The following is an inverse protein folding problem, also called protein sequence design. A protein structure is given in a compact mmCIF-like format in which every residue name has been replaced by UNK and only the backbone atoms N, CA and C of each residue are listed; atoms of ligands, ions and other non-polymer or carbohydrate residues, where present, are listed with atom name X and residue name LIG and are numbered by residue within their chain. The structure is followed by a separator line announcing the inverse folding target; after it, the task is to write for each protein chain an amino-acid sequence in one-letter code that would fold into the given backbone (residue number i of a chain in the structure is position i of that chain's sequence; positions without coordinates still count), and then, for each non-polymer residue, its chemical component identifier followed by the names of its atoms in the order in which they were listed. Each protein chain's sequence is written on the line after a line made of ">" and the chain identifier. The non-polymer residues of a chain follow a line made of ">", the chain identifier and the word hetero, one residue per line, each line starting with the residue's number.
data_IF_368213873725
#
_entry.id   IF_368213873725
#
_cell.length_a   1.000
_cell.length_b   1.000
_cell.length_c   1.000
_cell.angle_alpha   90.00
_cell.angle_beta   90.00
_cell.angle_gamma   90.00
#
_symmetry.space_group_name_H-M   'P 1'
#
loop_
_entity.id
_entity.type
_entity.pdbx_description
1 polymer ?
#
# COMPACT_ATOMS: atom_id res chain seq x y z
N UNK A 1 19.51 11.89 -11.04
CA UNK A 1 19.36 12.70 -10.09
C UNK A 1 20.26 13.59 -9.89
N UNK A 2 21.71 13.02 -9.40
CA UNK A 2 23.32 13.85 -9.55
C UNK A 2 23.10 15.31 -10.19
N UNK A 3 22.99 15.08 -11.22
CA UNK A 3 23.12 16.43 -12.23
C UNK A 3 21.81 17.48 -12.17
N UNK A 4 20.34 17.13 -11.53
CA UNK A 4 19.57 17.75 -11.29
C UNK A 4 19.82 18.58 -9.67
N UNK A 5 20.60 18.19 -8.80
CA UNK A 5 20.93 18.04 -7.47
C UNK A 5 21.86 20.04 -8.07
N UNK A 6 22.92 19.42 -8.28
CA UNK A 6 24.27 20.30 -8.78
C UNK A 6 24.03 21.37 -9.57
N UNK A 7 23.13 21.19 -10.48
CA UNK A 7 22.43 22.23 -11.74
C UNK A 7 21.41 23.07 -10.48
N UNK A 8 21.01 23.03 -9.14
CA UNK A 8 19.74 23.53 -8.30
C UNK A 8 18.75 23.17 -8.99
N UNK A 9 17.85 22.19 -9.71
CA UNK A 9 17.05 22.42 -10.35
C UNK A 9 15.98 21.39 -9.16
N UNK A 10 16.69 20.38 -8.49
CA UNK A 10 16.26 19.63 -7.31
C UNK A 10 16.56 19.53 -5.86
N UNK A 11 16.08 20.03 -5.21
CA UNK A 11 16.82 19.78 -4.01
C UNK A 11 15.79 18.74 -3.01
N UNK A 12 16.91 17.59 -2.54
CA UNK A 12 16.10 16.72 -1.54
C UNK A 12 15.77 17.00 -0.38
N UNK A 13 14.56 17.15 0.02
CA UNK A 13 14.44 17.78 1.75
C UNK A 13 14.43 15.59 2.53
N UNK A 14 14.77 16.17 3.67
CA UNK A 14 15.10 14.40 4.34
C UNK A 14 13.98 13.93 4.43
N UNK A 15 14.40 12.81 5.03
CA UNK A 15 13.44 11.31 5.15
C UNK A 15 12.18 11.85 5.96
N UNK A 16 11.30 10.95 6.04
CA UNK A 16 9.79 11.25 6.56
C UNK A 16 9.25 12.75 6.33
N UNK A 17 9.23 13.35 5.13
CA UNK A 17 8.97 14.66 5.33
C UNK A 17 7.57 15.08 5.57
N UNK A 18 7.96 16.34 6.17
CA UNK A 18 6.33 16.98 6.64
C UNK A 18 5.99 17.85 5.71
N UNK A 19 5.17 18.19 5.68
CA UNK A 19 4.71 19.55 4.86
C UNK A 19 3.29 20.07 5.88
N UNK A 20 3.74 21.80 6.26
CA UNK A 20 2.89 22.53 6.83
C UNK A 20 2.62 23.62 6.18
N UNK A 21 1.58 24.40 6.20
CA UNK A 21 1.07 25.94 6.07
C UNK A 21 2.52 26.45 6.23
N UNK A 22 3.15 27.24 5.84
CA UNK A 22 4.15 28.32 6.09
C UNK A 22 3.11 29.85 7.72
N UNK A 23 3.97 29.59 8.55
CA UNK A 23 2.99 31.00 9.52
C UNK A 23 2.71 31.97 9.13
N UNK A 24 3.78 32.33 8.14
CA UNK A 24 3.58 33.93 7.67
C UNK A 24 2.77 33.96 6.23
N UNK A 25 2.08 32.68 6.05
CA UNK A 25 1.14 32.98 4.75
C UNK A 25 1.68 33.00 3.51
N UNK A 26 3.26 32.28 3.26
CA UNK A 26 3.82 32.05 1.96
C UNK A 26 3.44 31.31 1.09
N UNK A 27 3.04 29.93 2.03
CA UNK A 27 2.80 28.64 1.16
C UNK A 27 3.11 27.74 2.46
N UNK A 28 3.58 26.41 1.49
CA UNK A 28 3.95 25.05 2.34
C UNK A 28 5.65 25.95 2.65
N UNK A 29 5.84 25.26 4.42
CA UNK A 29 6.87 24.77 5.00
C UNK A 29 7.50 23.14 4.99
N UNK A 30 8.85 23.20 4.13
CA UNK A 30 8.65 21.44 3.94
C UNK A 30 9.71 21.21 4.92
N UNK A 31 9.88 20.64 5.64
CA UNK A 31 10.70 20.02 7.01
C UNK A 31 11.21 18.36 6.51
N UNK A 32 12.63 17.97 7.40
CA UNK A 32 12.22 16.54 7.90
C UNK A 32 12.74 16.51 9.68
N UNK A 33 12.19 15.68 10.45
CA UNK A 33 12.62 15.72 11.32
C UNK A 33 13.62 14.71 12.01
N UNK A 34 13.54 13.97 10.76
CA UNK A 34 14.90 12.70 11.19
C UNK A 34 16.33 12.86 10.49
N UNK A 35 16.63 13.94 10.16
CA UNK A 35 18.06 15.04 9.91
C UNK A 35 17.79 16.34 9.99
N UNK A 36 18.98 17.19 10.75
CA UNK A 36 18.98 18.40 10.78
C UNK A 36 19.24 19.11 9.41
N UNK A 37 18.37 20.27 9.24
CA UNK A 37 18.59 20.51 7.93
C UNK A 37 17.41 21.80 7.96
N UNK A 38 17.37 22.91 7.53
CA UNK A 38 16.87 24.05 7.11
C UNK A 38 15.43 23.38 6.71
N UNK A 39 14.41 24.27 6.98
CA UNK A 39 13.14 23.83 6.23
C UNK A 39 12.55 25.01 4.78
N UNK A 40 12.08 24.67 3.88
CA UNK A 40 12.17 25.02 2.81
C UNK A 40 10.86 25.32 2.62
N UNK A 41 10.24 26.85 2.11
CA UNK A 41 9.40 27.27 1.91
C UNK A 41 8.95 27.34 0.44
N UNK A 42 7.75 26.49 -0.40
CA UNK A 42 7.62 26.84 -1.42
C UNK A 42 6.23 27.67 -1.85
N UNK A 43 5.59 28.19 -2.89
CA UNK A 43 4.28 28.57 -2.95
C UNK A 43 3.54 27.28 -3.77
N UNK A 44 3.90 26.11 -3.87
CA UNK A 44 3.25 25.25 -4.09
C UNK A 44 3.90 23.58 -4.06
N UNK A 45 2.92 22.80 -3.53
CA UNK A 45 2.85 21.99 -3.10
C UNK A 45 2.11 20.57 -4.22
N UNK A 46 3.38 19.67 -4.51
CA UNK A 46 2.54 18.61 -5.44
C UNK A 46 2.36 17.38 -4.79
N UNK A 47 1.24 17.32 -4.43
CA UNK A 47 1.74 15.34 -3.49
C UNK A 47 1.16 14.47 -4.53
N UNK A 48 2.30 13.53 -4.90
CA UNK A 48 2.10 12.29 -5.70
C UNK A 48 2.36 10.87 -4.70
N UNK A 49 2.32 11.08 -3.59
CA UNK A 49 2.50 10.12 -2.78
C UNK A 49 1.74 9.43 -2.93
N UNK A 50 1.18 7.74 -3.11
CA UNK A 50 0.33 6.74 -2.81
C UNK A 50 0.68 6.13 -1.46
N UNK A 51 -0.51 6.38 -0.91
CA UNK A 51 -1.03 5.80 0.42
C UNK A 51 -0.39 4.15 0.24
N UNK A 52 0.02 4.14 1.60
CA UNK A 52 0.40 2.82 2.11
C UNK A 52 -0.68 2.05 2.19
N UNK A 53 -1.28 0.97 1.79
CA UNK A 53 -1.96 -0.10 1.86
C UNK A 53 -2.70 -0.14 2.81
N UNK A 54 -3.70 0.06 3.93
CA UNK A 54 -4.14 -0.30 5.27
C UNK A 54 -5.67 -0.43 5.27
N UNK A 55 -5.73 -1.62 5.57
CA UNK A 55 -7.24 -2.11 5.31
C UNK A 55 -8.13 -1.30 6.53
N UNK A 56 -7.30 -0.90 7.72
CA UNK A 56 -8.08 -0.41 8.80
C UNK A 56 -8.29 1.17 8.34
N UNK A 57 -7.51 1.35 7.72
CA UNK A 57 -7.66 2.68 7.00
C UNK A 57 -8.97 3.46 6.17
N UNK A 58 -8.89 1.90 5.07
CA UNK A 58 -10.03 1.87 3.77
C UNK A 58 -11.12 2.60 4.12
N UNK A 59 -11.59 3.85 3.46
CA UNK A 59 -12.91 3.91 2.88
C UNK A 59 -13.43 3.60 1.77
N UNK A 60 -13.18 2.28 1.08
CA UNK A 60 -13.99 1.22 0.87
C UNK A 60 -14.86 1.05 1.86
N UNK A 61 -16.95 1.06 1.23
CA UNK A 61 -17.50 0.54 1.80
C UNK A 61 -17.75 -0.97 2.34
N UNK A 62 -16.96 -1.21 1.49
CA UNK A 62 -17.44 -3.28 1.50
C UNK A 62 -16.09 -3.40 2.36
N UNK A 63 -14.79 -3.02 2.36
CA UNK A 63 -13.64 -3.66 2.97
C UNK A 63 -13.95 -2.89 4.54
N UNK A 64 -14.65 -2.21 4.88
CA UNK A 64 -15.05 -1.62 6.24
C UNK A 64 -15.67 -2.45 6.82
N UNK A 65 -17.27 -2.72 5.70
CA UNK A 65 -18.11 -3.51 6.15
C UNK A 65 -17.46 -4.91 7.05
N UNK A 66 -16.63 -5.53 5.91
CA UNK A 66 -15.64 -7.37 6.21
C UNK A 66 -15.36 -7.07 7.70
N UNK A 67 -14.53 -5.72 7.40
CA UNK A 67 -13.38 -5.94 8.57
C UNK A 67 -14.24 -5.65 10.37
N UNK A 68 -15.58 -5.09 10.24
CA UNK A 68 -16.13 -4.39 10.76
C UNK A 68 -17.27 -5.79 11.06
N UNK A 69 -17.32 -6.72 10.55
CA UNK A 69 -18.09 -8.23 10.82
C UNK A 69 -17.42 -9.37 11.00
N UNK A 70 -16.01 -8.82 10.76
CA UNK A 70 -15.12 -10.24 10.84
C UNK A 70 -14.80 -11.27 9.96
N UNK A 71 -15.14 -10.88 8.61
CA UNK A 71 -15.20 -11.50 7.46
C UNK A 71 -14.08 -11.30 6.67
N UNK A 72 -13.25 -10.58 7.20
CA UNK A 72 -11.59 -10.64 6.71
C UNK A 72 -10.90 -9.96 7.73
N UNK A 73 -9.39 -9.83 7.80
CA UNK A 73 -8.45 -9.50 8.80
C UNK A 73 -7.24 -8.91 7.75
N UNK A 74 -6.18 -8.17 9.11
CA UNK A 74 -5.07 -7.95 8.07
C UNK A 74 -4.88 -8.96 8.14
N UNK A 75 -3.36 -8.78 6.90
CA UNK A 75 -2.20 -10.10 7.38
C UNK A 75 -1.60 -9.84 8.34
N UNK A 76 -0.80 -11.36 9.24
CA UNK A 76 0.04 -11.21 10.09
C UNK A 76 1.14 -11.93 9.83
N UNK A 77 2.28 -11.20 9.71
CA UNK A 77 3.58 -12.07 9.90
C UNK A 77 4.31 -12.73 10.79
N UNK A 78 4.45 -14.07 10.79
CA UNK A 78 4.86 -14.55 12.28
C UNK A 78 6.31 -13.87 12.30
N UNK A 79 6.60 -13.79 13.84
CA UNK A 79 7.79 -13.35 14.39
C UNK A 79 7.49 -14.18 15.80
N UNK A 80 8.93 -14.59 16.11
CA UNK A 80 9.17 -14.76 17.08
C UNK A 80 8.83 -14.23 18.78
N UNK A 81 8.72 -12.61 18.59
CA UNK A 81 8.76 -12.29 19.42
C UNK A 81 7.15 -11.71 19.45
N UNK A 82 6.12 -12.20 18.85
CA UNK A 82 4.79 -12.12 18.66
C UNK A 82 4.58 -11.72 16.88
N UNK A 83 3.13 -11.86 16.43
CA UNK A 83 3.13 -11.40 14.77
C UNK A 83 2.97 -10.24 14.67
N UNK A 84 3.32 -9.58 13.66
CA UNK A 84 3.37 -8.06 13.08
C UNK A 84 2.01 -8.09 12.07
N UNK A 85 1.50 -7.51 12.85
CA UNK A 85 -0.15 -7.17 11.64
C UNK A 85 0.17 -6.03 11.08
N UNK A 86 0.27 -6.30 9.53
CA UNK A 86 0.27 -5.03 8.75
C UNK A 86 -0.91 -4.26 7.57
N UNK A 87 -0.85 -3.96 7.07
CA UNK A 87 -1.72 -2.81 6.39
C UNK A 87 -2.57 -3.67 5.59
N UNK A 88 -2.04 -5.34 5.17
CA UNK A 88 -2.83 -5.95 4.28
C UNK A 88 -4.33 -6.64 4.55
N UNK A 89 -4.72 -6.64 3.45
CA UNK A 89 -5.79 -7.96 3.41
C UNK A 89 -5.16 -9.23 3.30
N UNK A 90 -5.47 -9.72 4.21
CA UNK A 90 -5.50 -11.51 4.43
C UNK A 90 -5.92 -12.44 3.48
N UNK A 91 -5.04 -13.10 2.42
CA UNK A 91 -5.44 -14.12 1.43
C UNK A 91 -4.56 -15.23 1.91
N UNK A 92 -5.16 -16.75 0.84
CA UNK A 92 -4.69 -17.59 1.26
C UNK A 92 -3.48 -17.07 0.09
N UNK A 93 -2.47 -18.00 -0.33
CA UNK A 93 -1.84 -18.51 -1.48
C UNK A 93 -2.64 -18.87 -2.58
N UNK A 94 -2.29 -18.52 -3.43
CA UNK A 94 -3.08 -18.94 -4.85
C UNK A 94 -3.94 -19.98 -4.94
N UNK A 95 -5.62 -19.87 -4.73
CA UNK A 95 -6.04 -18.74 -5.57
C UNK A 95 -6.41 -17.53 -4.59
N UNK A 96 -6.25 -16.83 -3.81
CA UNK A 96 -6.17 -15.78 -3.38
C UNK A 96 -7.28 -15.58 -2.53
N UNK A 97 -8.08 -16.46 -1.51
CA UNK A 97 -9.12 -16.63 -0.87
C UNK A 97 -8.72 -15.44 0.51
N UNK A 98 -10.17 -14.97 0.61
CA UNK A 98 -10.09 -13.67 1.71
C UNK A 98 -10.01 -14.25 2.88
N UNK A 99 -9.36 -14.25 4.00
CA UNK A 99 -9.25 -15.08 5.03
C UNK A 99 -10.02 -14.20 6.28
N UNK A 100 -11.31 -15.13 6.91
CA UNK A 100 -11.81 -13.99 8.05
C UNK A 100 -10.97 -13.82 9.63
N UNK A 101 -12.05 -13.27 10.37
CA UNK A 101 -11.10 -13.09 11.52
C UNK A 101 -10.87 -14.17 12.52
N UNK A 102 -11.56 -15.46 12.52
CA UNK A 102 -10.93 -16.79 12.59
C UNK A 102 -9.71 -17.47 12.02
N UNK A 103 -9.52 -17.06 10.98
CA UNK A 103 -8.52 -17.69 10.15
C UNK A 103 -8.58 -18.75 9.15
N UNK A 104 -10.57 -18.40 8.57
CA UNK A 104 -11.09 -19.42 8.10
C UNK A 104 -11.18 -18.39 6.16
N UNK A 105 -10.37 -19.16 5.41
CA UNK A 105 -10.73 -19.01 3.78
C UNK A 105 -12.09 -18.73 3.35
N UNK A 106 -12.50 -18.18 2.95
CA UNK A 106 -13.88 -17.72 2.00
C UNK A 106 -14.08 -18.98 1.19
N UNK A 107 -14.84 -19.90 1.14
CA UNK A 107 -14.86 -20.65 -0.02
C UNK A 107 -15.18 -19.73 -1.54
N UNK A 108 -15.78 -19.15 -1.19
CA UNK A 108 -16.00 -18.04 -2.72
C UNK A 108 -15.63 -16.89 -3.14
N UNK A 109 -14.93 -16.13 -1.89
CA UNK A 109 -14.44 -14.95 -1.56
C UNK A 109 -12.82 -14.53 -2.30
N UNK A 110 -12.53 -13.85 -3.23
CA UNK A 110 -11.11 -13.54 -3.43
C UNK A 110 -10.52 -12.13 -3.40
N UNK A 111 -9.17 -12.16 -3.64
CA UNK A 111 -8.83 -10.53 -3.71
C UNK A 111 -7.49 -10.78 -4.21
N UNK A 112 -7.10 -9.43 -4.17
CA UNK A 112 -5.43 -9.61 -5.51
C UNK A 112 -5.34 -8.09 -5.96
N UNK A 113 -4.27 -7.81 -5.72
CA UNK A 113 -3.57 -6.46 -5.67
C UNK A 113 -3.21 -5.99 -4.99
N UNK A 114 -2.92 -4.49 -5.14
CA UNK A 114 -2.62 -3.38 -4.30
C UNK A 114 -3.15 -3.55 -2.40
N UNK A 115 -4.37 -4.06 -2.85
CA UNK A 115 -5.09 -4.37 -1.11
C UNK A 115 -4.24 -5.23 -0.86
N UNK A 116 -4.08 -6.64 -1.06
CA UNK A 116 -3.40 -7.62 -0.63
C UNK A 116 -1.57 -7.82 -0.63
N UNK A 117 -1.14 -6.04 -0.61
CA UNK A 117 0.40 -5.94 -0.49
C UNK A 117 0.68 -6.12 0.93
N UNK A 118 1.56 -6.71 1.20
CA UNK A 118 2.27 -7.21 1.89
C UNK A 118 2.11 -9.15 2.54
N UNK A 119 1.38 -9.91 1.76
CA UNK A 119 1.06 -10.73 1.47
C UNK A 119 2.08 -11.25 0.15
N UNK A 120 1.49 -10.43 -1.08
CA UNK A 120 2.59 -10.36 -2.12
C UNK A 120 3.00 -9.23 -2.36
N UNK A 121 4.23 -9.16 -2.85
CA UNK A 121 4.58 -8.23 -3.24
C UNK A 121 4.63 -7.44 -5.02
N UNK A 122 5.08 -6.20 -4.62
CA UNK A 122 4.60 -5.21 -6.34
C UNK A 122 3.62 -5.43 -6.76
N UNK A 123 2.32 -5.53 -6.21
CA UNK A 123 1.37 -5.44 -6.74
C UNK A 123 0.94 -4.40 -7.73
N UNK A 124 1.81 -3.40 -7.67
CA UNK A 124 0.94 -2.20 -8.02
C UNK A 124 1.61 -2.12 -9.74
N UNK A 125 2.59 -3.49 -9.75
CA UNK A 125 3.46 -3.59 -10.77
C UNK A 125 2.42 -3.45 -12.66
N UNK A 126 2.59 -2.48 -13.28
CA UNK A 126 2.47 -3.04 -14.55
C UNK A 126 2.62 -4.11 -15.36
N UNK A 127 1.14 -4.94 -16.06
CA UNK A 127 1.50 -5.82 -17.06
C UNK A 127 2.74 -5.76 -18.04
N UNK A 128 3.62 -6.48 -18.49
CA UNK A 128 4.54 -6.42 -18.88
C UNK A 128 4.47 -7.48 -20.73
N UNK A 129 4.55 -6.97 -21.51
CA UNK A 129 4.38 -7.68 -22.71
C UNK A 129 5.47 -9.05 -22.92
N UNK A 130 5.29 -9.86 -23.61
CA UNK A 130 5.99 -11.29 -23.77
C UNK A 130 6.45 -11.79 -22.43
N UNK A 131 5.38 -11.45 -21.34
CA UNK A 131 6.37 -12.43 -20.17
C UNK A 131 5.09 -12.70 -19.07
N UNK A 132 5.04 -14.22 -18.57
CA UNK A 132 4.18 -14.18 -17.47
C UNK A 132 4.29 -13.06 -16.09
N UNK A 133 2.84 -12.09 -16.71
CA UNK A 133 2.94 -10.98 -15.47
C UNK A 133 2.10 -11.67 -14.58
N UNK A 134 2.58 -11.78 -13.20
CA UNK A 134 2.31 -12.27 -12.13
C UNK A 134 0.59 -11.92 -11.97
N UNK A 135 -0.13 -10.50 -11.67
CA UNK A 135 -1.07 -10.43 -12.12
C UNK A 135 -2.13 -11.07 -12.97
N UNK A 136 -1.52 -11.47 -14.12
CA UNK A 136 -2.70 -12.42 -15.18
C UNK A 136 -2.63 -13.83 -14.63
N UNK A 137 -1.28 -14.08 -14.40
CA UNK A 137 -1.75 -15.59 -13.41
C UNK A 137 -2.93 -15.60 -12.52
N UNK A 138 -2.47 -14.77 -11.61
CA UNK A 138 -3.37 -14.60 -10.30
C UNK A 138 -4.92 -14.55 -10.75
N UNK A 139 -5.21 -13.53 -11.30
CA UNK A 139 -6.88 -13.74 -11.77
C UNK A 139 -6.72 -14.52 -12.42
N UNK A 140 -5.75 -15.29 -13.22
CA UNK A 140 -6.20 -16.70 -14.25
C UNK A 140 -6.56 -17.52 -13.29
N UNK A 141 -5.75 -17.63 -12.16
CA UNK A 141 -5.95 -18.58 -11.00
C UNK A 141 -7.58 -18.94 -10.30
N UNK A 142 -7.76 -17.31 -10.04
CA UNK A 142 -8.92 -16.80 -9.41
C UNK A 142 -9.87 -17.05 -10.17
N UNK A 143 -10.02 -17.21 -11.62
CA UNK A 143 -10.84 -17.35 -12.67
C UNK A 143 -11.08 -19.20 -12.57
N UNK A 144 -10.21 -19.87 -12.40
CA UNK A 144 -10.66 -21.37 -12.46
C UNK A 144 -11.10 -21.62 -11.36
N UNK A 145 -10.65 -20.75 -10.06
CA UNK A 145 -11.33 -21.76 -8.94
C UNK A 145 -13.04 -21.03 -8.72
N UNK A 146 -13.43 -19.86 -9.69
CA UNK A 146 -14.79 -19.59 -9.28
C UNK A 146 -15.11 -20.31 -10.97
N UNK A 147 -15.19 -20.59 -11.55
CA UNK A 147 -15.58 -21.90 -12.42
C UNK A 147 -15.30 -22.92 -12.20
N UNK A 148 -15.11 -23.56 -11.13
CA UNK A 148 -14.72 -25.04 -10.77
C UNK A 148 -16.11 -24.89 -9.89
N UNK A 149 -16.53 -26.43 -10.56
CA UNK A 149 -17.93 -27.14 -9.98
C UNK A 149 -17.93 -27.51 -8.37
#
# INVERSE_FOLDING_TARGET
>A
MTALIESGVLQVVGPRTRVRPDPDGRGFLIGSAAIPGPEVVTGTLIDARVAEPDLRRSTNPLLRHLLATGQCRPYRIPDPDGAYETGGLDVTARPYRVVDASGVPHPRRFAYGVPTEFVHWATAAGIRPGVGSVILEDADAMARAVLAP
#
